data_IF_690554499449
#
_entry.id   IF_690554499449
#
_cell.length_a   1.000
_cell.length_b   1.000
_cell.length_c   1.000
_cell.angle_alpha   90.00
_cell.angle_beta   90.00
_cell.angle_gamma   90.00
#
_symmetry.space_group_name_H-M   'P 1'
#
loop_
_entity.id
_entity.type
_entity.pdbx_description
1 polymer ?
#
# COMPACT_ATOMS: atom_id res chain seq x y z
N UNK A 1 -8.25 -6.14 -13.88
CA UNK A 1 -7.24 -5.55 -12.94
C UNK A 1 -5.97 -5.70 -12.91
N UNK A 2 -4.82 -4.79 -12.95
CA UNK A 2 -3.73 -4.94 -13.29
C UNK A 2 -3.01 -4.25 -11.91
N UNK A 3 -1.97 -5.39 -11.96
CA UNK A 3 -1.43 -5.78 -10.68
C UNK A 3 -0.36 -3.87 -10.66
N UNK A 4 -0.42 -3.01 -9.42
CA UNK A 4 0.69 -1.94 -9.23
C UNK A 4 1.90 -1.95 -8.18
N UNK A 5 2.88 -1.76 -8.47
CA UNK A 5 3.90 -2.19 -6.65
C UNK A 5 3.82 -0.95 -6.18
N UNK A 6 3.77 -1.05 -4.99
CA UNK A 6 3.90 0.02 -3.95
C UNK A 6 5.28 0.81 -3.99
N UNK A 7 5.37 1.82 -3.74
CA UNK A 7 6.57 2.33 -3.94
C UNK A 7 7.49 2.36 -2.95
N UNK A 8 9.29 2.34 -3.16
CA UNK A 8 10.02 2.03 -2.27
C UNK A 8 9.58 3.42 -1.45
N UNK A 9 10.13 3.50 -0.49
CA UNK A 9 9.95 4.69 0.84
C UNK A 9 11.77 4.44 0.91
N UNK A 10 12.42 6.03 0.87
CA UNK A 10 14.14 5.65 0.76
C UNK A 10 14.37 6.30 2.37
N UNK A 11 15.34 5.85 2.68
CA UNK A 11 15.95 6.08 4.36
C UNK A 11 16.25 7.50 4.69
N UNK A 12 16.09 7.68 5.63
CA UNK A 12 15.93 9.47 6.42
C UNK A 12 17.92 9.79 5.90
N UNK A 13 18.54 8.90 6.28
CA UNK A 13 20.01 8.97 5.93
C UNK A 13 20.41 9.50 4.66
N UNK A 14 19.56 8.86 3.77
CA UNK A 14 19.82 9.38 2.26
C UNK A 14 20.29 11.07 1.86
N UNK A 15 21.16 11.54 2.32
CA UNK A 15 20.90 13.11 2.00
C UNK A 15 21.03 13.88 0.85
N UNK A 16 21.52 12.92 -0.45
CA UNK A 16 21.11 13.08 -1.89
C UNK A 16 19.75 12.89 -2.04
N UNK A 17 18.16 12.85 -1.55
CA UNK A 17 17.01 12.82 -1.89
C UNK A 17 16.83 13.92 -1.27
N UNK A 18 16.95 13.95 0.26
CA UNK A 18 16.56 15.19 1.23
C UNK A 18 17.03 16.36 0.49
N UNK A 19 17.84 16.37 -0.18
CA UNK A 19 18.31 17.51 -0.78
C UNK A 19 17.66 18.18 -1.95
N UNK A 20 17.26 16.66 -3.08
CA UNK A 20 16.38 17.39 -3.81
C UNK A 20 15.12 17.25 -3.53
N UNK A 21 14.56 17.19 -2.64
CA UNK A 21 13.59 17.50 -2.30
C UNK A 21 13.44 19.15 -1.65
N UNK A 22 14.24 19.27 -1.24
CA UNK A 22 14.68 20.83 -0.96
C UNK A 22 14.67 21.62 -1.87
N UNK A 23 15.90 21.30 -2.97
CA UNK A 23 16.15 21.63 -4.06
C UNK A 23 14.73 22.39 -4.80
N UNK A 24 13.81 21.08 -5.07
CA UNK A 24 12.84 21.30 -5.94
C UNK A 24 11.59 22.35 -5.08
N UNK A 25 11.88 22.76 -3.94
CA UNK A 25 10.93 23.57 -3.33
C UNK A 25 10.18 22.92 -2.05
N UNK A 26 9.82 21.38 -1.84
CA UNK A 26 9.23 20.74 -1.37
C UNK A 26 9.41 20.93 -0.13
N UNK A 27 10.71 21.32 0.49
CA UNK A 27 10.74 21.24 1.79
C UNK A 27 10.46 21.74 2.31
N UNK A 28 9.70 23.03 2.82
CA UNK A 28 8.40 23.59 3.84
C UNK A 28 7.05 23.20 3.63
N UNK A 29 6.29 22.12 2.71
CA UNK A 29 5.82 21.76 2.71
C UNK A 29 4.92 21.00 4.17
N UNK A 30 3.61 20.70 4.08
CA UNK A 30 3.01 19.41 5.25
C UNK A 30 3.29 18.84 5.19
N UNK A 31 4.29 18.07 6.17
CA UNK A 31 4.48 16.56 6.03
C UNK A 31 3.71 15.87 7.64
N UNK A 32 3.52 14.48 6.92
CA UNK A 32 2.81 13.37 7.94
C UNK A 32 3.78 12.57 8.56
N UNK A 33 4.11 12.10 9.89
CA UNK A 33 4.64 11.42 10.33
C UNK A 33 3.66 10.33 10.72
N UNK A 34 3.86 9.08 10.16
CA UNK A 34 3.06 7.90 11.01
C UNK A 34 4.16 6.67 11.55
N UNK A 35 3.58 5.65 12.15
CA UNK A 35 4.69 4.58 12.55
C UNK A 35 4.64 3.85 11.13
N UNK A 36 5.78 3.23 11.26
CA UNK A 36 6.52 2.35 10.60
C UNK A 36 5.68 0.80 10.96
N UNK A 37 4.71 0.73 10.49
CA UNK A 37 4.50 -0.91 11.30
C UNK A 37 5.42 -2.40 10.69
N UNK A 38 5.71 -2.72 11.70
CA UNK A 38 6.89 -3.96 10.95
C UNK A 38 5.74 -5.26 11.05
N UNK A 39 5.29 -5.23 9.91
CA UNK A 39 4.77 -6.73 9.27
C UNK A 39 5.01 -7.01 7.59
N UNK A 40 3.99 -7.46 7.02
CA UNK A 40 3.90 -7.92 5.31
C UNK A 40 3.20 -6.89 5.11
N UNK A 41 3.58 -6.29 3.20
CA UNK A 41 3.03 -5.21 2.60
C UNK A 41 2.11 -6.03 2.16
N UNK A 42 0.70 -5.73 2.47
CA UNK A 42 -0.51 -6.26 1.96
C UNK A 42 -1.55 -4.63 1.41
N UNK A 43 -2.37 -5.75 0.39
CA UNK A 43 -2.84 -4.33 -0.48
C UNK A 43 -4.13 -4.91 -1.04
N UNK A 44 -5.15 -4.34 -1.21
CA UNK A 44 -6.22 -4.47 -1.83
C UNK A 44 -6.87 -4.05 -3.52
N UNK A 45 -7.30 -4.54 -4.45
CA UNK A 45 -6.92 -4.47 -5.51
C UNK A 45 -9.01 -4.10 -5.64
N UNK A 46 -9.43 -3.47 -6.19
CA UNK A 46 -11.03 -3.37 -6.85
C UNK A 46 -11.32 -2.29 -7.70
N UNK A 47 -12.53 -2.64 -8.31
CA UNK A 47 -13.10 -2.00 -9.35
C UNK A 47 -14.45 -1.46 -8.95
N UNK A 48 -15.12 -1.83 -7.54
CA UNK A 48 -16.05 -1.84 -7.26
C UNK A 48 -17.19 -3.26 -7.46
N UNK A 49 -16.53 -3.91 -8.03
CA UNK A 49 -17.11 -5.76 -8.22
C UNK A 49 -16.75 -6.65 -7.61
N UNK A 50 -15.68 -6.57 -7.86
CA UNK A 50 -14.54 -7.77 -7.19
C UNK A 50 -13.20 -7.11 -6.38
N UNK A 51 -12.69 -7.94 -5.20
CA UNK A 51 -11.33 -7.76 -5.00
C UNK A 51 -10.56 -8.91 -4.80
N UNK A 52 -9.38 -8.24 -5.39
CA UNK A 52 -8.14 -9.03 -5.58
C UNK A 52 -6.93 -8.62 -4.43
N UNK A 53 -6.56 -9.37 -3.44
CA UNK A 53 -5.22 -8.86 -2.43
C UNK A 53 -4.32 -9.59 -3.03
N UNK A 54 -3.14 -8.71 -2.64
CA UNK A 54 -1.77 -8.65 -3.11
C UNK A 54 -0.90 -8.46 -2.08
N UNK A 55 0.12 -9.06 -1.98
CA UNK A 55 1.75 -8.30 -1.15
C UNK A 55 3.08 -8.02 -2.34
N UNK A 56 3.41 -7.64 -1.56
CA UNK A 56 4.60 -7.00 -2.27
C UNK A 56 4.38 -7.05 -3.96
N UNK A 57 4.55 -8.19 -4.01
CA UNK A 57 5.53 -8.60 -5.79
C UNK A 57 4.41 -8.83 -6.54
N UNK A 58 3.14 -9.33 -6.41
CA UNK A 58 2.14 -9.76 -7.11
C UNK A 58 1.00 -9.90 -6.15
N UNK A 59 -0.27 -10.44 -6.86
CA UNK A 59 -1.71 -10.94 -6.18
C UNK A 59 -1.39 -12.15 -5.66
N UNK A 60 -1.70 -12.27 -4.87
CA UNK A 60 -2.45 -13.47 -4.02
C UNK A 60 -3.29 -14.07 -4.49
N UNK A 61 -2.60 -15.66 -4.95
CA UNK A 61 -3.71 -16.77 -5.45
C UNK A 61 -4.40 -17.03 -4.64
N UNK A 62 -5.98 -18.00 -4.67
CA UNK A 62 -6.60 -18.43 -4.22
C UNK A 62 -6.05 -19.32 -3.09
N UNK A 63 -5.33 -20.24 -3.69
CA UNK A 63 -4.79 -21.35 -2.90
C UNK A 63 -3.67 -21.20 -1.94
N UNK A 64 -2.91 -19.65 -2.23
CA UNK A 64 -1.88 -19.27 -2.03
C UNK A 64 -2.00 -18.72 -0.45
N UNK A 65 -1.08 -19.30 0.62
CA UNK A 65 -0.73 -19.53 1.83
C UNK A 65 0.02 -18.18 2.33
N UNK A 66 -0.29 -16.87 2.39
CA UNK A 66 0.16 -15.55 2.50
C UNK A 66 -0.39 -15.22 3.83
N UNK A 67 0.00 -15.44 5.27
CA UNK A 67 -0.46 -15.02 6.46
C UNK A 67 -1.81 -15.46 6.79
N UNK A 68 -2.98 -14.53 6.96
CA UNK A 68 -3.87 -14.33 7.25
C UNK A 68 -4.98 -13.78 6.28
N UNK A 69 -4.12 -13.36 4.90
CA UNK A 69 -4.59 -12.47 4.01
C UNK A 69 -6.36 -12.94 3.72
N UNK A 70 -6.00 -13.66 3.03
CA UNK A 70 -8.03 -14.36 3.12
C UNK A 70 -8.70 -14.00 4.17
N UNK A 71 -7.99 -14.11 5.58
CA UNK A 71 -8.98 -13.86 6.46
C UNK A 71 -9.40 -12.28 6.43
N UNK A 72 -8.16 -11.37 6.10
CA UNK A 72 -8.05 -10.24 6.01
C UNK A 72 -9.51 -9.61 4.92
N UNK A 73 -9.45 -10.06 3.74
CA UNK A 73 -10.71 -10.30 2.89
C UNK A 73 -11.89 -10.52 3.38
N UNK A 74 -11.94 -11.28 3.74
CA UNK A 74 -13.34 -11.82 4.68
C UNK A 74 -13.87 -10.49 5.30
N UNK A 75 -13.00 -10.30 5.92
CA UNK A 75 -13.68 -9.40 7.35
C UNK A 75 -13.75 -8.21 6.72
N UNK A 76 -12.83 -7.63 5.37
CA UNK A 76 -13.07 -6.08 5.02
C UNK A 76 -13.57 -6.04 3.82
N UNK A 77 -14.20 -7.37 3.36
CA UNK A 77 -14.86 -7.02 2.04
C UNK A 77 -15.84 -5.82 1.07
N UNK A 78 -16.61 -6.09 2.66
CA UNK A 78 -18.09 -4.98 2.22
C UNK A 78 -17.45 -3.94 2.87
N UNK A 79 -16.19 -3.18 3.62
CA UNK A 79 -15.57 -1.59 3.40
C UNK A 79 -15.07 -1.48 2.61
N UNK A 80 -14.45 -2.37 1.94
CA UNK A 80 -13.75 -2.29 0.83
C UNK A 80 -14.28 -1.65 -0.59
N UNK A 81 -15.95 -2.53 -0.87
CA UNK A 81 -16.90 -2.19 -1.71
C UNK A 81 -17.90 -1.02 -1.51
N UNK A 82 -18.07 -0.83 -0.70
CA UNK A 82 -18.77 0.83 0.34
C UNK A 82 -17.59 1.48 0.29
N UNK A 83 -16.43 1.55 0.13
CA UNK A 83 -15.39 2.71 -0.14
C UNK A 83 -15.16 2.91 -1.74
N UNK A 84 -15.32 1.99 -2.24
CA UNK A 84 -14.96 2.61 -3.67
C UNK A 84 -16.25 3.27 -4.55
N UNK A 85 -17.77 3.03 -3.99
CA UNK A 85 -18.98 3.55 -4.38
C UNK A 85 -19.23 5.09 -4.21
N UNK A 86 -18.26 5.29 -2.84
CA UNK A 86 -18.53 6.41 -3.05
C UNK A 86 -17.44 7.97 -3.46
#
# INVERSE_FOLDING_TARGET
>A
MIFKTYNSIENAYQARVIDQIRLQGFGDEVFIVQEKVHGANFSFFTHGKEIKIAKRTAFVEKDEKFYNAHQMLERYRKNVIDLFEK
#
